data_IF_541719519526
#
_entry.id   IF_541719519526
#
_cell.length_a   1.000
_cell.length_b   1.000
_cell.length_c   1.000
_cell.angle_alpha   90.00
_cell.angle_beta   90.00
_cell.angle_gamma   90.00
#
_symmetry.space_group_name_H-M   'P 1'
#
loop_
_entity.id
_entity.type
_entity.pdbx_description
1 polymer ?
#
# COMPACT_ATOMS: atom_id res chain seq x y z
N UNK A 1 2.74 -57.27 -15.06
CA UNK A 1 3.44 -56.19 -15.28
C UNK A 1 2.46 -55.35 -16.22
N UNK A 2 2.53 -54.00 -15.52
CA UNK A 2 1.62 -53.19 -15.95
C UNK A 2 2.20 -52.17 -17.10
N UNK A 3 1.34 -51.87 -18.05
CA UNK A 3 0.74 -50.11 -17.82
C UNK A 3 0.15 -49.96 -19.15
N UNK A 4 -0.90 -48.73 -18.57
CA UNK A 4 -1.81 -48.06 -19.53
C UNK A 4 -1.56 -46.84 -19.17
N UNK A 5 -1.94 -45.80 -19.94
CA UNK A 5 -2.31 -44.46 -20.04
C UNK A 5 -1.31 -43.70 -21.40
N UNK A 6 -1.72 -43.17 -22.60
CA UNK A 6 -2.84 -42.42 -22.44
C UNK A 6 -3.12 -41.84 -23.92
N UNK A 7 -4.06 -41.47 -24.66
CA UNK A 7 -3.94 -40.63 -25.65
C UNK A 7 -4.98 -39.13 -25.36
N UNK A 8 -4.22 -38.17 -25.86
CA UNK A 8 -4.69 -37.11 -25.68
C UNK A 8 -5.30 -36.63 -26.94
N UNK A 9 -7.18 -36.37 -26.90
CA UNK A 9 -7.67 -36.16 -28.19
C UNK A 9 -7.04 -34.49 -28.34
N UNK A 10 -7.00 -34.43 -29.90
CA UNK A 10 -6.71 -33.47 -30.59
C UNK A 10 -8.07 -32.12 -30.77
N UNK A 11 -7.36 -31.21 -30.44
CA UNK A 11 -8.40 -29.59 -30.11
C UNK A 11 -9.62 -29.76 -31.77
N UNK A 12 -10.83 -29.69 -31.29
CA UNK A 12 -12.11 -29.93 -32.68
C UNK A 12 -12.03 -28.81 -32.77
N UNK A 13 -10.80 -27.77 -33.85
CA UNK A 13 -10.86 -26.50 -34.29
C UNK A 13 -12.19 -26.24 -35.52
N UNK A 14 -12.53 -27.06 -35.68
CA UNK A 14 -13.73 -26.84 -36.86
C UNK A 14 -14.69 -26.88 -35.86
N UNK A 15 -15.36 -27.30 -35.32
CA UNK A 15 -16.72 -27.18 -34.31
C UNK A 15 -16.95 -25.88 -34.14
N UNK A 16 -15.64 -25.80 -33.46
CA UNK A 16 -15.51 -23.80 -32.84
C UNK A 16 -15.53 -23.18 -33.72
N UNK A 17 -15.18 -23.10 -34.89
CA UNK A 17 -15.52 -22.50 -35.99
C UNK A 17 -17.12 -22.47 -36.39
N UNK A 18 -17.62 -23.18 -36.48
CA UNK A 18 -18.66 -23.63 -36.49
C UNK A 18 -19.72 -23.08 -36.11
N UNK A 19 -19.19 -22.87 -34.70
CA UNK A 19 -20.35 -22.19 -33.53
C UNK A 19 -19.94 -21.17 -33.18
N UNK A 20 -19.05 -20.31 -33.84
CA UNK A 20 -17.98 -18.70 -34.11
C UNK A 20 -19.67 -17.94 -34.97
N UNK A 21 -19.46 -18.97 -36.50
CA UNK A 21 -20.59 -18.23 -37.54
C UNK A 21 -21.84 -18.33 -36.80
N UNK A 22 -22.25 -19.08 -36.51
CA UNK A 22 -23.78 -19.46 -35.91
C UNK A 22 -23.90 -18.14 -34.79
N UNK A 23 -23.02 -18.34 -34.03
CA UNK A 23 -23.08 -17.03 -33.28
C UNK A 23 -23.19 -15.65 -33.74
N UNK A 24 -22.46 -15.38 -34.58
CA UNK A 24 -22.23 -13.85 -35.52
C UNK A 24 -23.65 -13.90 -36.44
N UNK A 25 -23.99 -15.04 -36.94
CA UNK A 25 -25.56 -15.02 -38.13
C UNK A 25 -26.99 -14.82 -36.99
N UNK A 26 -26.92 -15.23 -35.75
CA UNK A 26 -27.75 -15.23 -34.56
C UNK A 26 -27.90 -13.45 -34.12
N UNK A 27 -26.41 -13.20 -33.79
CA UNK A 27 -26.60 -11.33 -33.21
C UNK A 27 -26.66 -10.79 -34.47
N UNK A 28 -26.57 -11.26 -36.24
CA UNK A 28 -26.85 -10.23 -36.99
C UNK A 28 -28.83 -10.13 -37.09
N UNK A 29 -29.36 -11.84 -36.74
CA UNK A 29 -30.69 -11.57 -36.84
C UNK A 29 -31.78 -10.74 -35.67
N UNK A 30 -30.66 -11.01 -34.76
CA UNK A 30 -31.64 -9.92 -33.20
C UNK A 30 -31.34 -8.22 -33.73
N UNK A 31 -29.96 -8.03 -34.13
CA UNK A 31 -29.79 -6.75 -34.55
C UNK A 31 -30.40 -6.11 -35.62
N UNK A 32 -30.87 -7.29 -36.63
CA UNK A 32 -31.92 -6.48 -37.79
C UNK A 32 -33.42 -6.86 -37.22
N UNK A 33 -33.88 -7.50 -36.61
CA UNK A 33 -35.28 -7.57 -35.53
C UNK A 33 -35.39 -6.08 -35.16
N UNK A 34 -34.21 -5.86 -34.75
CA UNK A 34 -34.54 -4.22 -33.76
C UNK A 34 -34.68 -3.15 -34.78
N UNK A 35 -34.77 -3.15 -36.04
CA UNK A 35 -34.66 -1.88 -37.09
C UNK A 35 -35.83 -1.52 -37.49
N UNK A 36 -37.06 -2.81 -37.48
CA UNK A 36 -38.62 -2.81 -38.13
C UNK A 36 -39.36 -2.82 -37.03
N UNK A 37 -40.09 -1.69 -36.21
CA UNK A 37 -41.16 -1.25 -35.61
C UNK A 37 -41.00 0.24 -34.73
N UNK A 38 -41.09 0.87 -36.06
CA UNK A 38 -41.62 2.48 -35.40
C UNK A 38 -43.06 2.09 -35.32
N UNK A 39 -43.99 2.93 -34.04
CA UNK A 39 -45.30 2.92 -34.17
C UNK A 39 -45.81 1.42 -33.39
N UNK A 40 -45.86 1.94 -31.62
CA UNK A 40 -47.22 2.72 -31.14
C UNK A 40 -47.34 2.50 -29.44
N UNK A 41 -48.10 3.41 -29.30
CA UNK A 41 -48.18 3.85 -27.73
C UNK A 41 -47.69 3.09 -26.60
N UNK A 42 -47.42 4.32 -25.62
CA UNK A 42 -47.68 4.46 -24.09
C UNK A 42 -47.39 3.08 -23.51
N UNK A 43 -47.37 3.23 -22.53
CA UNK A 43 -47.00 3.69 -20.82
C UNK A 43 -46.00 3.34 -20.08
N UNK A 44 -45.40 3.98 -19.02
CA UNK A 44 -44.97 3.82 -17.74
C UNK A 44 -44.80 2.44 -17.24
N UNK A 45 -43.38 1.42 -17.49
CA UNK A 45 -43.52 0.85 -16.44
C UNK A 45 -41.60 0.68 -16.32
N UNK A 46 -40.95 2.06 -16.47
CA UNK A 46 -39.80 2.55 -15.91
C UNK A 46 -39.57 2.38 -14.38
N UNK A 47 -40.56 3.34 -13.82
CA UNK A 47 -40.49 3.68 -12.20
C UNK A 47 -40.80 2.36 -10.94
N UNK A 48 -41.19 1.54 -11.87
CA UNK A 48 -41.24 0.25 -11.04
C UNK A 48 -40.06 -0.58 -10.38
N UNK A 49 -39.12 -0.84 -12.14
CA UNK A 49 -37.76 -1.40 -11.90
C UNK A 49 -36.70 -0.28 -10.89
N UNK A 50 -37.16 0.70 -10.78
CA UNK A 50 -35.94 1.70 -10.11
C UNK A 50 -36.41 1.64 -8.43
N UNK A 51 -37.97 1.72 -8.11
CA UNK A 51 -38.65 1.14 -7.10
C UNK A 51 -38.09 -0.16 -6.10
N UNK A 52 -38.07 -0.98 -6.88
CA UNK A 52 -37.84 -2.27 -6.79
C UNK A 52 -36.37 -2.67 -6.71
N UNK A 53 -35.32 -2.25 -7.13
CA UNK A 53 -33.88 -1.72 -7.02
C UNK A 53 -33.81 -1.24 -5.62
N UNK A 54 -34.34 0.05 -5.09
CA UNK A 54 -34.14 0.85 -4.15
C UNK A 54 -35.18 0.08 -2.75
N UNK A 55 -35.70 -0.74 -2.95
CA UNK A 55 -36.28 -1.70 -1.91
C UNK A 55 -35.50 -3.21 -1.35
N UNK A 56 -34.46 -3.68 -2.73
CA UNK A 56 -33.56 -4.67 -2.46
C UNK A 56 -32.62 -4.02 -1.62
N UNK A 57 -31.65 -3.10 -1.52
CA UNK A 57 -30.58 -2.16 -1.13
C UNK A 57 -31.27 -2.12 -0.10
N UNK A 58 -32.63 -1.03 0.20
CA UNK A 58 -32.50 -0.88 1.45
C UNK A 58 -33.21 -2.12 2.35
N UNK A 59 -33.70 -3.40 2.17
CA UNK A 59 -33.76 -4.35 2.64
C UNK A 59 -32.72 -5.15 3.20
N UNK A 60 -31.66 -4.70 2.33
CA UNK A 60 -30.24 -5.58 2.20
C UNK A 60 -29.30 -4.77 3.92
N UNK A 61 -29.65 -3.74 3.40
CA UNK A 61 -29.23 -2.60 4.63
C UNK A 61 -29.78 -2.69 6.50
N UNK A 62 -31.53 -3.23 6.21
CA UNK A 62 -32.52 -3.82 6.88
C UNK A 62 -32.03 -4.66 7.57
N UNK A 63 -31.96 -5.79 6.78
CA UNK A 63 -31.22 -6.73 7.17
C UNK A 63 -29.44 -7.29 7.69
N UNK A 64 -28.49 -5.82 7.59
CA UNK A 64 -27.75 -5.84 7.83
C UNK A 64 -27.54 -4.79 9.46
N UNK A 65 -28.47 -4.28 9.35
CA UNK A 65 -28.88 -3.24 10.35
C UNK A 65 -29.82 -3.98 11.77
N UNK A 66 -30.81 -4.99 10.94
CA UNK A 66 -31.52 -6.31 11.54
C UNK A 66 -30.47 -6.78 12.49
N UNK A 67 -30.07 -7.94 11.84
CA UNK A 67 -29.06 -8.53 12.31
C UNK A 67 -27.94 -8.40 13.36
N UNK A 68 -27.64 -7.28 13.51
CA UNK A 68 -26.77 -6.87 14.75
C UNK A 68 -28.11 -6.91 16.40
N UNK A 69 -29.24 -6.93 16.09
CA UNK A 69 -30.21 -7.05 17.04
C UNK A 69 -30.72 -8.59 17.27
N UNK A 70 -30.02 -9.47 16.45
CA UNK A 70 -30.96 -10.95 16.64
C UNK A 70 -29.75 -11.99 16.84
N UNK A 71 -28.43 -11.60 16.70
CA UNK A 71 -27.02 -12.51 16.79
C UNK A 71 -26.14 -11.96 18.01
N UNK A 72 -27.17 -12.26 18.87
CA UNK A 72 -25.63 -12.56 20.50
C UNK A 72 -24.57 -12.69 20.11
N UNK A 73 -24.00 -13.93 19.16
CA UNK A 73 -22.63 -14.18 18.90
C UNK A 73 -22.34 -12.99 18.11
N UNK A 74 -22.50 -12.25 17.20
CA UNK A 74 -21.87 -10.86 16.62
C UNK A 74 -21.55 -9.52 17.88
N UNK A 75 -23.27 -9.56 18.53
CA UNK A 75 -22.89 -8.52 19.20
C UNK A 75 -21.41 -8.95 20.56
N UNK A 76 -22.07 -10.39 21.16
CA UNK A 76 -20.69 -10.47 21.99
C UNK A 76 -19.26 -10.56 21.38
N UNK A 77 -19.57 -10.64 19.99
CA UNK A 77 -18.01 -10.58 19.52
C UNK A 77 -17.21 -9.13 19.52
N UNK A 78 -18.50 -8.11 19.22
CA UNK A 78 -18.15 -6.67 18.74
C UNK A 78 -17.78 -6.47 20.50
N UNK A 79 -19.08 -6.76 21.47
CA UNK A 79 -18.73 -6.25 22.68
C UNK A 79 -17.55 -6.71 23.56
N UNK A 80 -16.65 -7.34 22.48
CA UNK A 80 -14.90 -8.22 23.38
C UNK A 80 -14.29 -6.84 22.70
N UNK A 81 -14.23 -6.36 21.75
CA UNK A 81 -12.70 -5.69 21.70
C UNK A 81 -13.05 -4.11 21.95
N UNK A 82 -11.63 -3.83 23.07
CA UNK A 82 -11.34 -2.79 23.89
C UNK A 82 -11.98 -1.65 22.85
N UNK A 83 -12.35 -0.77 22.46
CA UNK A 83 -12.52 0.61 22.13
C UNK A 83 -11.08 1.14 22.29
N UNK A 84 -10.20 0.42 21.37
CA UNK A 84 -9.12 1.48 21.18
C UNK A 84 -9.67 2.76 19.78
N UNK A 85 -9.82 3.64 20.71
CA UNK A 85 -10.15 4.86 19.66
C UNK A 85 -9.37 5.44 18.43
N UNK A 86 -8.65 4.80 18.27
CA UNK A 86 -7.58 5.34 17.23
C UNK A 86 -6.35 4.54 17.28
N UNK A 87 -5.86 3.69 16.15
CA UNK A 87 -4.22 3.39 16.26
C UNK A 87 -3.56 4.31 16.01
N UNK A 88 -4.00 5.22 14.99
CA UNK A 88 -3.20 6.17 14.50
C UNK A 88 -3.41 7.80 15.52
N UNK A 89 -4.04 7.73 16.28
CA UNK A 89 -4.09 8.35 17.07
C UNK A 89 -2.98 8.13 18.64
N UNK A 90 -2.86 6.85 18.81
CA UNK A 90 -2.15 6.68 19.97
C UNK A 90 -1.14 5.87 19.87
N UNK A 91 -0.23 6.22 18.45
CA UNK A 91 1.02 5.88 17.79
C UNK A 91 1.87 6.98 18.58
N UNK A 92 3.06 6.81 18.53
CA UNK A 92 4.64 7.62 18.62
C UNK A 92 4.43 8.63 17.32
N UNK A 93 4.21 8.49 16.43
CA UNK A 93 4.15 9.42 15.05
C UNK A 93 3.01 10.58 15.06
N UNK A 94 3.98 11.95 14.88
CA UNK A 94 3.26 12.98 15.08
C UNK A 94 2.46 12.87 14.00
N UNK A 95 2.89 12.97 12.60
CA UNK A 95 2.40 12.35 11.65
C UNK A 95 0.71 11.97 11.37
N UNK A 96 0.68 10.65 12.06
CA UNK A 96 -0.22 9.90 11.72
C UNK A 96 -1.81 10.50 13.09
N UNK A 97 -0.50 11.09 14.26
CA UNK A 97 -1.49 11.73 15.05
C UNK A 97 -2.58 13.14 14.91
N UNK A 98 -1.29 13.66 13.54
CA UNK A 98 -2.13 14.79 12.87
C UNK A 98 -3.58 14.18 11.78
N UNK A 99 -3.55 13.27 11.09
CA UNK A 99 -3.93 12.76 10.44
C UNK A 99 -4.96 12.44 10.50
N UNK A 100 -5.49 11.53 11.57
CA UNK A 100 -6.51 11.19 12.82
C UNK A 100 -7.16 12.44 13.55
N UNK A 101 -6.53 13.63 14.03
CA UNK A 101 -7.27 14.83 14.68
C UNK A 101 -7.40 15.56 13.71
N UNK A 102 -7.56 15.53 12.15
CA UNK A 102 -7.70 16.19 11.58
C UNK A 102 -8.27 16.08 10.49
N UNK A 103 -8.99 14.62 10.24
CA UNK A 103 -9.81 13.97 9.83
C UNK A 103 -9.72 13.72 8.54
N UNK A 104 -8.49 13.62 8.13
CA UNK A 104 -7.48 13.10 7.06
C UNK A 104 -7.60 11.49 7.00
N UNK A 105 -7.83 10.55 7.78
CA UNK A 105 -7.61 9.06 7.76
C UNK A 105 -9.13 8.67 7.42
N UNK A 106 -9.53 7.21 6.54
CA UNK A 106 -10.41 6.93 6.07
C UNK A 106 -11.18 5.84 6.94
N UNK A 107 -12.20 5.84 7.78
CA UNK A 107 -12.21 5.35 9.09
C UNK A 107 -13.15 3.89 8.56
N UNK A 108 -13.01 2.86 8.75
CA UNK A 108 -13.07 1.56 8.34
C UNK A 108 -14.10 0.47 9.12
N UNK A 109 -13.31 0.45 10.44
CA UNK A 109 -14.15 -0.25 11.45
C UNK A 109 -14.47 -1.48 11.11
N UNK A 110 -13.98 -2.10 10.22
CA UNK A 110 -14.38 -3.06 9.77
C UNK A 110 -13.44 -4.46 10.48
N UNK A 111 -14.05 -5.52 10.83
CA UNK A 111 -13.91 -6.69 11.63
C UNK A 111 -13.81 -8.03 10.95
N UNK A 112 -13.05 -8.85 10.87
CA UNK A 112 -13.11 -10.05 10.63
C UNK A 112 -12.53 -11.02 11.91
N UNK A 113 -13.15 -12.42 11.92
CA UNK A 113 -12.73 -13.34 12.64
C UNK A 113 -12.49 -14.86 12.03
N UNK A 114 -11.29 -15.17 12.34
CA UNK A 114 -11.07 -16.25 12.13
C UNK A 114 -10.64 -17.31 13.05
N UNK A 115 -10.93 -18.51 13.49
CA UNK A 115 -10.36 -19.27 14.45
C UNK A 115 -10.14 -18.75 15.98
N UNK A 116 -10.75 -18.37 16.14
CA UNK A 116 -10.96 -17.11 17.45
C UNK A 116 -9.92 -16.21 17.66
N UNK A 117 -9.48 -15.72 16.05
CA UNK A 117 -8.55 -14.33 15.94
C UNK A 117 -9.57 -13.59 15.35
N UNK A 118 -9.12 -12.15 15.70
CA UNK A 118 -9.99 -11.01 14.74
C UNK A 118 -9.10 -10.00 14.61
N UNK A 119 -9.35 -9.56 13.35
CA UNK A 119 -8.41 -8.44 12.56
C UNK A 119 -9.55 -7.33 12.50
N UNK A 120 -9.38 -6.21 13.27
CA UNK A 120 -10.15 -5.02 12.64
C UNK A 120 -9.70 -4.04 12.27
N UNK A 121 -9.74 -3.77 10.86
CA UNK A 121 -9.09 -2.92 9.99
C UNK A 121 -9.92 -1.53 10.52
N UNK A 122 -8.56 -0.45 11.16
CA UNK A 122 -9.56 0.12 11.88
C UNK A 122 -9.19 1.41 10.75
N UNK A 123 -8.56 2.15 10.17
CA UNK A 123 -8.18 3.39 9.70
C UNK A 123 -7.29 3.18 8.51
N UNK A 124 -7.11 3.91 7.63
CA UNK A 124 -6.11 4.00 6.46
C UNK A 124 -5.85 5.45 6.15
N UNK A 125 -4.67 5.33 5.75
CA UNK A 125 -4.26 7.29 5.44
C UNK A 125 -3.62 6.85 4.10
N UNK A 126 -3.62 7.99 3.18
CA UNK A 126 -3.08 7.89 1.75
C UNK A 126 -2.91 9.13 1.37
N UNK A 127 -1.12 9.27 1.94
CA UNK A 127 -0.53 10.24 1.33
C UNK A 127 0.18 10.29 0.45
N UNK A 128 0.21 11.14 -0.75
CA UNK A 128 1.04 11.41 -1.91
C UNK A 128 1.23 9.65 -2.55
N UNK A 129 2.29 8.90 -2.11
CA UNK A 129 2.41 7.34 -2.62
C UNK A 129 2.19 6.54 -1.13
N UNK A 130 2.22 6.84 -0.14
CA UNK A 130 2.45 5.82 0.85
C UNK A 130 0.87 5.85 1.63
N UNK A 131 0.57 4.16 1.92
CA UNK A 131 -0.51 4.06 2.16
C UNK A 131 -0.53 3.60 3.70
N UNK A 132 -0.48 4.16 4.30
CA UNK A 132 -0.56 3.62 6.30
C UNK A 132 -1.96 3.29 6.10
N UNK A 133 -1.75 1.60 7.39
CA UNK A 133 -2.84 1.00 7.32
C UNK A 133 -2.83 0.72 8.89
N UNK A 134 -4.00 1.04 10.11
CA UNK A 134 -3.69 0.92 11.62
C UNK A 134 -5.10 0.01 11.39
N UNK A 135 -4.68 -1.35 11.89
CA UNK A 135 -5.38 -2.58 12.27
C UNK A 135 -5.43 -3.34 14.26
N UNK A 136 -5.95 -3.48 14.61
CA UNK A 136 -6.67 -4.26 15.97
C UNK A 136 -6.43 -5.60 15.56
N UNK A 137 -5.63 -6.71 16.73
CA UNK A 137 -5.61 -7.81 16.35
C UNK A 137 -6.10 -8.36 17.66
N UNK A 138 -7.18 -8.94 18.26
CA UNK A 138 -7.86 -9.28 19.35
C UNK A 138 -7.53 -11.19 18.86
N UNK A 139 -7.28 -11.87 20.30
CA UNK A 139 -7.26 -13.21 20.02
C UNK A 139 -7.70 -14.00 21.34
N UNK A 140 -8.25 -15.19 20.99
CA UNK A 140 -8.52 -15.70 22.45
C UNK A 140 -7.50 -16.42 23.62
N UNK A 141 -6.44 -16.29 22.37
CA UNK A 141 -4.69 -17.07 23.79
C UNK A 141 -4.36 -16.06 22.61
N UNK A 142 -2.88 -16.12 23.58
CA UNK A 142 -1.81 -15.39 23.00
C UNK A 142 -1.07 -15.92 21.81
N UNK A 143 -0.38 -14.93 20.91
CA UNK A 143 0.19 -15.47 19.66
C UNK A 143 1.70 -15.44 19.72
N UNK A 144 1.87 -16.15 18.68
CA UNK A 144 3.85 -16.17 18.61
C UNK A 144 3.91 -14.13 18.29
N UNK A 145 5.19 -13.95 18.47
CA UNK A 145 5.51 -12.81 18.12
C UNK A 145 5.55 -12.42 16.95
N UNK A 146 5.51 -13.38 15.60
CA UNK A 146 5.79 -13.31 14.01
C UNK A 146 4.70 -14.02 13.68
N UNK A 147 3.82 -14.07 14.06
CA UNK A 147 2.15 -14.89 14.00
C UNK A 147 2.30 -14.47 12.69
N UNK A 148 1.81 -13.47 12.28
CA UNK A 148 1.47 -12.58 10.76
C UNK A 148 2.88 -12.05 9.78
N UNK A 149 3.69 -12.73 10.41
CA UNK A 149 5.03 -12.40 8.95
C UNK A 149 5.40 -10.83 9.18
N UNK A 150 4.75 -10.65 7.91
CA UNK A 150 5.42 -8.92 7.06
C UNK A 150 4.25 -8.27 7.13
N UNK A 151 3.13 -8.54 7.63
CA UNK A 151 2.05 -7.90 7.69
C UNK A 151 0.76 -8.48 6.56
N UNK A 152 0.31 -7.23 5.60
CA UNK A 152 -0.93 -7.75 5.04
C UNK A 152 0.13 -7.23 3.19
N UNK A 153 -0.46 -8.51 2.28
CA UNK A 153 -0.59 -7.98 1.20
C UNK A 153 -1.42 -7.42 0.60
N UNK A 154 -1.24 -6.34 -0.30
CA UNK A 154 -2.26 -5.97 -1.27
C UNK A 154 -2.44 -5.95 -2.65
N UNK A 155 -3.30 -5.21 -3.09
CA UNK A 155 -3.94 -5.13 -4.29
C UNK A 155 -4.80 -3.13 -4.35
N UNK A 156 -4.23 -3.03 -5.36
CA UNK A 156 -4.70 -1.71 -5.96
C UNK A 156 -5.65 -2.18 -7.80
N UNK A 157 -7.46 -1.68 -7.03
CA UNK A 157 -7.87 -2.67 -8.32
C UNK A 157 -7.97 -3.80 -8.86
N UNK A 158 -7.77 -4.63 -7.50
CA UNK A 158 -7.32 -5.89 -7.64
C UNK A 158 -6.33 -6.60 -7.78
N UNK A 159 -5.71 -5.81 -9.04
CA UNK A 159 -3.77 -5.89 -9.38
C UNK A 159 -2.64 -5.35 -8.25
N UNK A 160 -2.07 -6.58 -8.14
CA UNK A 160 -0.45 -7.03 -7.09
C UNK A 160 0.30 -5.81 -8.08
N UNK A 161 0.83 -4.52 -7.75
CA UNK A 161 1.66 -3.73 -7.86
C UNK A 161 3.16 -4.28 -8.29
N UNK A 162 3.29 -3.68 -9.37
CA UNK A 162 5.10 -4.51 -9.85
C UNK A 162 5.96 -4.72 -9.15
N UNK A 163 6.07 -3.05 -7.53
CA UNK A 163 6.71 -2.99 -6.60
C UNK A 163 6.36 -2.08 -6.00
N UNK A 164 7.08 -2.79 -4.41
CA UNK A 164 6.39 -1.83 -3.10
C UNK A 164 7.60 -1.88 -2.41
N UNK A 165 7.79 -0.96 -1.51
CA UNK A 165 8.23 -1.00 -0.35
C UNK A 165 7.63 -0.87 0.87
N UNK A 166 7.98 -1.18 2.38
CA UNK A 166 7.34 -0.67 3.32
C UNK A 166 7.63 -1.40 4.55
N UNK A 167 6.81 -1.17 5.77
CA UNK A 167 7.19 -1.77 7.08
C UNK A 167 6.25 -2.35 7.94
N UNK A 168 6.17 -2.91 8.68
CA UNK A 168 4.80 -3.29 9.54
C UNK A 168 5.88 -3.69 10.71
N UNK A 169 4.56 -2.71 11.85
CA UNK A 169 5.19 -3.06 13.16
C UNK A 169 4.07 -3.42 14.32
N UNK A 170 4.19 -4.21 15.22
CA UNK A 170 3.00 -4.84 15.61
C UNK A 170 3.11 -3.48 17.27
N UNK A 171 2.70 -3.17 18.10
CA UNK A 171 2.68 -2.86 19.84
C UNK A 171 1.78 -3.89 20.19
N UNK A 172 2.28 -4.16 21.46
CA UNK A 172 1.70 -4.94 22.60
C UNK A 172 0.62 -3.93 23.30
N UNK A 173 -0.71 -4.00 23.35
CA UNK A 173 -1.51 -3.78 24.11
C UNK A 173 -1.94 -4.65 25.82
N UNK A 174 -1.80 -5.63 24.91
CA UNK A 174 -2.09 -7.08 26.34
C UNK A 174 -1.70 -8.09 26.24
N UNK A 175 -1.92 -9.48 27.06
CA UNK A 175 -1.14 -10.70 26.09
C UNK A 175 -2.30 -11.42 25.15
N UNK A 176 -3.33 -10.90 24.91
CA UNK A 176 -4.23 -11.28 23.74
C UNK A 176 -4.63 -9.84 22.75
N UNK A 177 -4.17 -8.76 23.10
CA UNK A 177 -4.60 -7.90 22.41
C UNK A 177 -3.22 -7.10 21.90
N UNK A 178 -3.12 -6.54 20.48
CA UNK A 178 -2.22 -5.98 19.83
C UNK A 178 -2.81 -4.49 18.86
N UNK A 179 -2.09 -3.78 18.38
CA UNK A 179 -2.08 -2.77 17.41
C UNK A 179 -1.47 -3.23 16.63
N UNK A 180 -1.52 -2.87 15.36
CA UNK A 180 -0.04 -2.76 14.17
C UNK A 180 -0.65 -1.74 13.50
N UNK A 181 0.42 -1.46 12.42
CA UNK A 181 0.75 -0.17 11.69
C UNK A 181 1.52 -1.01 10.60
N UNK A 182 1.11 -0.67 9.54
CA UNK A 182 1.27 -1.18 8.42
C UNK A 182 1.93 0.23 7.11
N UNK A 183 3.07 0.23 6.66
CA UNK A 183 3.58 1.70 5.77
C UNK A 183 3.82 0.62 4.26
N UNK A 184 3.17 1.05 3.40
CA UNK A 184 3.15 0.71 2.23
C UNK A 184 3.56 2.08 1.12
N UNK A 185 4.89 1.75 0.64
CA UNK A 185 5.12 2.92 -0.64
C UNK A 185 5.35 1.77 -2.11
N UNK A 186 4.20 2.85 -2.83
CA UNK A 186 4.47 2.46 -4.37
C UNK A 186 5.18 3.57 -5.23
N UNK A 187 6.90 3.04 -5.68
CA UNK A 187 7.44 4.16 -6.45
C UNK A 187 6.51 4.87 -7.53
N UNK A 188 5.75 3.90 -8.32
CA UNK A 188 5.03 4.16 -9.48
C UNK A 188 3.61 5.11 -9.12
N UNK A 189 3.23 6.13 -10.15
CA UNK A 189 2.60 6.85 -10.16
C UNK A 189 0.81 6.06 -9.47
N UNK A 190 0.06 6.17 -8.66
CA UNK A 190 -1.08 5.69 -8.17
C UNK A 190 -2.42 6.68 -8.33
N UNK A 191 -3.66 6.27 -8.87
CA UNK A 191 -4.53 6.60 -8.90
C UNK A 191 -5.19 7.80 -7.65
N UNK A 192 -5.72 8.88 -7.89
CA UNK A 192 -6.07 9.75 -6.54
C UNK A 192 -7.31 9.42 -5.83
N UNK A 193 -7.89 8.20 -6.30
CA UNK A 193 -8.74 7.11 -5.36
C UNK A 193 -8.50 5.98 -6.16
N UNK A 194 -8.65 4.54 -5.36
CA UNK A 194 -9.24 3.15 -5.89
C UNK A 194 -9.37 2.28 -4.66
N UNK A 195 -9.96 1.21 -5.57
CA UNK A 195 -10.37 -0.02 -4.17
C UNK A 195 -8.85 -0.54 -3.72
N UNK A 196 -8.19 -0.57 -2.56
CA UNK A 196 -7.41 -1.19 -1.83
C UNK A 196 -8.05 -2.26 -1.07
N UNK A 197 -7.76 -3.84 -2.01
CA UNK A 197 -7.88 -4.67 -1.22
C UNK A 197 -6.39 -5.51 -0.44
N UNK A 198 -7.30 -5.90 0.84
CA UNK A 198 -5.73 -6.54 1.37
C UNK A 198 -5.98 -7.74 2.41
N UNK A 199 -4.93 -8.61 2.78
CA UNK A 199 -4.89 -9.71 2.61
C UNK A 199 -4.08 -10.01 3.54
N UNK A 200 -4.09 -10.62 5.03
CA UNK A 200 -4.02 -11.11 6.11
C UNK A 200 -3.23 -12.41 6.45
N UNK A 201 -1.88 -12.66 6.53
CA UNK A 201 -2.10 -14.66 6.73
C UNK A 201 -1.60 -14.43 8.05
N UNK A 202 -2.22 -15.70 8.69
CA UNK A 202 -1.76 -16.08 9.78
C UNK A 202 -0.96 -17.68 9.79
N UNK A 203 0.00 -17.59 11.09
CA UNK A 203 1.43 -18.91 10.88
C UNK A 203 0.53 -20.28 10.68
N UNK A 204 -0.81 -20.28 11.04
CA UNK A 204 -1.84 -21.51 10.98
C UNK A 204 -2.03 -22.20 9.81
N UNK A 205 -2.34 -20.96 8.73
CA UNK A 205 -2.70 -20.83 7.42
C UNK A 205 -3.77 -20.21 7.98
N UNK A 206 -4.47 -19.48 8.72
CA UNK A 206 -5.58 -18.56 8.48
C UNK A 206 -5.50 -17.02 7.71
N UNK A 207 -6.33 -16.58 7.07
CA UNK A 207 -6.49 -15.54 6.18
C UNK A 207 -7.69 -15.08 6.64
N UNK A 208 -7.70 -13.16 6.35
CA UNK A 208 -8.79 -12.37 6.72
C UNK A 208 -8.16 -11.53 5.29
N UNK A 209 -9.64 -10.72 4.96
CA UNK A 209 -9.66 -10.04 3.40
C UNK A 209 -10.24 -9.03 3.66
N UNK A 210 -10.00 -8.02 3.02
CA UNK A 210 -10.38 -6.81 3.21
C UNK A 210 -10.73 -6.10 1.78
N UNK A 211 -11.82 -5.00 1.89
CA UNK A 211 -11.88 -4.82 0.34
C UNK A 211 -12.07 -2.73 0.86
N UNK A 212 -11.63 -2.06 0.86
CA UNK A 212 -11.93 -0.58 1.08
C UNK A 212 -11.83 0.22 -0.38
N UNK A 213 -12.35 1.37 -0.50
CA UNK A 213 -12.21 2.25 -1.25
C UNK A 213 -11.11 3.08 -0.79
N UNK A 214 -10.44 3.33 -1.07
CA UNK A 214 -9.61 5.05 -0.50
C UNK A 214 -9.11 5.87 -1.38
N UNK A 215 -9.02 6.86 -0.89
CA UNK A 215 -8.86 8.48 -1.42
C UNK A 215 -7.24 9.27 -0.56
N UNK A 216 -6.99 9.65 -1.80
CA UNK A 216 -5.52 10.47 -1.69
C UNK A 216 -5.91 11.85 -0.31
N UNK A 217 -5.39 12.42 0.34
CA UNK A 217 -5.73 13.32 0.76
C UNK A 217 -5.34 14.36 -0.12
N UNK A 218 -6.20 15.74 0.49
CA UNK A 218 -6.22 16.67 -0.15
C UNK A 218 -4.86 17.68 0.75
N UNK A 219 -5.23 18.72 -0.53
CA UNK A 219 -4.03 20.08 0.19
C UNK A 219 -2.71 19.73 0.68
N UNK A 220 -1.78 19.09 -0.27
CA UNK A 220 -0.21 18.35 -0.88
C UNK A 220 -0.09 19.71 -1.00
N UNK A 221 1.02 20.35 -1.19
CA UNK A 221 1.83 21.26 -1.39
C UNK A 221 2.98 20.97 -2.22
N UNK A 222 3.24 20.82 -3.43
CA UNK A 222 4.21 19.93 -3.84
C UNK A 222 4.64 21.62 -4.41
N UNK A 223 6.56 21.60 -4.38
CA UNK A 223 7.40 22.28 -4.69
C UNK A 223 8.52 21.52 -5.10
N UNK A 224 8.65 22.08 -6.58
CA UNK A 224 10.18 21.59 -7.58
C UNK A 224 11.17 22.20 -7.13
N UNK A 225 12.32 20.96 -6.84
CA UNK A 225 13.94 21.37 -6.00
C UNK A 225 14.46 20.97 -7.37
N UNK A 226 14.22 20.31 -8.38
CA UNK A 226 15.25 19.85 -9.67
C UNK A 226 16.79 20.42 -9.60
N UNK A 227 17.24 19.49 -7.90
CA UNK A 227 18.75 20.17 -7.57
C UNK A 227 19.62 18.67 -7.98
N UNK A 228 20.37 19.14 -9.07
CA UNK A 228 21.06 17.50 -9.42
C UNK A 228 22.44 17.90 -9.10
N UNK A 229 23.15 16.94 -8.40
CA UNK A 229 24.70 16.78 -8.15
C UNK A 229 25.57 15.54 -8.12
N UNK A 230 26.63 15.94 -8.82
CA UNK A 230 26.79 14.28 -9.07
C UNK A 230 28.89 14.38 -8.28
N UNK A 231 28.71 13.26 -7.00
CA UNK A 231 29.53 13.79 -5.70
C UNK A 231 30.57 11.80 -6.20
N UNK A 232 32.14 12.00 -6.35
CA UNK A 232 32.36 10.87 -6.52
C UNK A 232 32.08 9.70 -6.76
N UNK A 233 31.37 9.60 -8.47
CA UNK A 233 30.10 9.25 -9.21
C UNK A 233 29.44 8.75 -8.86
N UNK A 234 28.29 9.31 -7.60
CA UNK A 234 27.18 9.22 -7.24
C UNK A 234 27.06 10.31 -7.72
N UNK A 235 25.07 10.00 -9.13
CA UNK A 235 24.39 11.10 -8.90
C UNK A 235 23.23 10.91 -8.12
N UNK A 236 22.64 12.37 -7.38
CA UNK A 236 22.01 12.55 -6.93
C UNK A 236 20.96 13.62 -7.58
N UNK A 237 19.76 13.29 -7.86
CA UNK A 237 18.48 14.50 -8.04
C UNK A 237 17.76 14.17 -7.13
N UNK A 238 17.42 15.75 -6.38
CA UNK A 238 16.25 16.02 -5.35
C UNK A 238 15.17 16.29 -6.40
N UNK A 239 13.99 15.61 -6.81
CA UNK A 239 13.28 16.36 -7.72
C UNK A 239 12.27 16.92 -7.19
N UNK A 240 11.83 16.55 -5.68
CA UNK A 240 10.36 17.80 -4.87
C UNK A 240 10.81 17.44 -3.61
N UNK A 241 9.99 18.72 -2.91
CA UNK A 241 9.70 18.46 -1.50
C UNK A 241 7.74 18.61 -1.34
N UNK A 242 7.03 17.67 -1.00
CA UNK A 242 5.61 17.23 -0.64
C UNK A 242 5.48 17.87 0.60
N UNK A 243 4.63 18.95 1.08
CA UNK A 243 3.99 18.82 2.35
C UNK A 243 2.68 18.50 2.39
N UNK A 244 1.93 18.15 3.64
CA UNK A 244 0.68 18.09 3.89
C UNK A 244 0.81 18.33 5.60
N UNK A 245 -0.71 17.93 5.65
CA UNK A 245 -0.40 17.90 7.53
C UNK A 245 -0.08 16.92 8.39
N UNK A 246 0.23 15.81 7.30
CA UNK A 246 0.57 14.38 7.83
C UNK A 246 2.38 14.54 7.83
N UNK A 247 3.06 15.49 6.64
CA UNK A 247 4.40 15.36 6.61
C UNK A 247 5.24 15.89 6.11
N UNK A 248 6.60 16.01 5.73
CA UNK A 248 7.61 16.20 4.90
C UNK A 248 7.86 15.00 4.15
N UNK A 249 8.03 15.63 2.64
CA UNK A 249 8.30 14.33 1.82
C UNK A 249 9.57 14.73 0.80
N UNK A 250 10.70 14.25 1.02
CA UNK A 250 11.59 14.38 -0.12
C UNK A 250 11.60 13.20 -1.37
N UNK A 251 11.03 13.55 -2.53
CA UNK A 251 11.53 12.08 -3.84
C UNK A 251 12.95 12.83 -4.14
N UNK A 252 13.17 11.86 -4.61
CA UNK A 252 14.64 12.02 -5.23
C UNK A 252 14.91 10.75 -5.96
N UNK A 253 16.49 10.80 -7.00
CA UNK A 253 16.48 9.96 -7.55
C UNK A 253 18.10 9.86 -7.63
N UNK A 254 18.44 8.60 -7.56
CA UNK A 254 20.41 8.67 -7.49
C UNK A 254 20.41 7.14 -8.00
N UNK A 255 21.99 7.44 -8.12
CA UNK A 255 22.50 6.30 -9.06
C UNK A 255 24.14 6.47 -9.01
N UNK A 256 24.71 5.08 -9.47
CA UNK A 256 25.88 4.61 -9.19
C UNK A 256 26.28 3.67 -10.44
N UNK A 257 27.88 3.33 -10.98
CA UNK A 257 28.14 2.03 -11.48
C UNK A 257 28.38 1.71 -10.62
N UNK A 258 28.13 0.35 -10.40
CA UNK A 258 28.48 -0.91 -9.57
C UNK A 258 27.97 -1.91 -9.87
N UNK A 259 28.81 -3.11 -9.26
CA UNK A 259 28.06 -4.65 -9.56
C UNK A 259 27.19 -5.01 -9.32
N UNK A 260 26.52 -4.39 -8.16
CA UNK A 260 25.37 -4.72 -7.62
C UNK A 260 24.95 -3.95 -6.84
N UNK A 261 23.71 -4.09 -6.62
CA UNK A 261 23.06 -2.89 -5.57
C UNK A 261 23.73 -3.12 -4.19
N UNK A 262 23.87 -3.80 -3.18
CA UNK A 262 24.71 -4.33 -2.05
C UNK A 262 26.00 -2.85 -2.13
N UNK A 263 26.65 -3.15 -3.54
CA UNK A 263 27.86 -2.13 -3.52
C UNK A 263 27.40 -0.92 -3.65
N UNK A 264 26.53 -0.34 -4.52
CA UNK A 264 25.91 1.01 -4.58
C UNK A 264 26.21 1.56 -3.17
N UNK A 265 26.19 2.84 -3.54
CA UNK A 265 26.21 3.75 -2.33
C UNK A 265 25.00 4.43 -2.67
N UNK A 266 24.84 4.58 -3.82
CA UNK A 266 23.52 5.53 -4.39
C UNK A 266 21.65 4.88 -3.71
N UNK A 267 22.14 3.69 -3.05
CA UNK A 267 20.80 3.45 -2.36
C UNK A 267 21.03 3.77 -0.92
N UNK A 268 22.28 4.51 -0.22
CA UNK A 268 22.38 4.56 1.39
C UNK A 268 22.23 6.15 1.28
N UNK A 269 21.54 6.89 0.25
CA UNK A 269 21.62 8.39 0.62
C UNK A 269 20.76 8.44 1.63
N UNK A 270 20.39 8.97 2.38
CA UNK A 270 19.64 9.80 3.69
C UNK A 270 19.93 11.44 3.59
N UNK A 271 18.94 11.77 4.29
CA UNK A 271 18.88 13.54 4.45
C UNK A 271 18.49 13.91 6.00
N UNK A 272 18.85 14.99 6.24
CA UNK A 272 18.66 15.85 7.41
C UNK A 272 17.75 16.97 6.37
N UNK A 273 16.84 17.09 7.17
CA UNK A 273 16.06 18.44 7.32
C UNK A 273 15.54 19.47 8.52
N UNK A 274 15.95 20.45 8.10
CA UNK A 274 16.47 21.82 8.85
C UNK A 274 15.60 23.19 8.96
N UNK A 275 14.81 23.73 9.60
CA UNK A 275 14.40 24.59 9.57
C UNK A 275 15.04 25.91 9.46
N UNK A 276 14.56 27.07 9.26
CA UNK A 276 15.51 28.61 8.99
C UNK A 276 15.67 28.83 10.33
N UNK A 277 15.54 28.43 11.72
CA UNK A 277 15.97 28.20 13.01
C UNK A 277 17.06 27.74 13.73
N UNK A 278 17.01 26.63 12.41
CA UNK A 278 18.30 25.59 12.73
C UNK A 278 17.41 24.46 13.50
N UNK A 279 16.27 24.27 13.21
CA UNK A 279 15.52 22.71 13.93
C UNK A 279 15.40 21.92 12.98
N UNK A 280 16.19 20.99 13.57
CA UNK A 280 15.70 19.70 13.01
C UNK A 280 14.09 18.96 12.78
N UNK A 281 13.99 18.61 11.47
CA UNK A 281 12.54 18.03 11.60
C UNK A 281 12.85 16.35 11.49
N UNK A 282 12.62 15.80 12.45
CA UNK A 282 12.36 14.55 12.48
C UNK A 282 11.89 13.27 11.58
N UNK A 283 13.05 12.85 10.91
CA UNK A 283 12.58 11.64 9.69
C UNK A 283 12.38 10.67 10.20
N UNK A 284 11.70 10.03 9.02
CA UNK A 284 11.03 8.39 9.41
C UNK A 284 11.48 7.97 8.20
N UNK A 285 11.17 6.20 7.77
CA UNK A 285 11.63 5.54 6.71
C UNK A 285 11.23 6.05 5.58
N UNK A 286 11.31 5.99 4.50
CA UNK A 286 10.89 6.07 3.17
C UNK A 286 10.73 4.60 2.43
N UNK A 287 10.60 5.29 0.91
CA UNK A 287 10.44 3.74 0.17
C UNK A 287 11.22 4.08 -0.81
N UNK A 288 12.00 2.95 -1.70
CA UNK A 288 12.90 2.80 -2.13
C UNK A 288 12.91 1.46 -3.61
N UNK A 289 12.70 2.04 -5.05
CA UNK A 289 12.63 1.15 -6.13
C UNK A 289 14.15 1.00 -6.67
N UNK A 290 14.96 0.04 -6.93
CA UNK A 290 16.05 0.09 -7.49
C UNK A 290 16.13 -0.97 -9.24
N UNK A 291 16.43 -0.29 -10.00
CA UNK A 291 16.62 -0.86 -11.38
C UNK A 291 18.11 -0.90 -12.17
N UNK A 292 18.81 -1.65 -12.92
CA UNK A 292 19.87 -1.71 -13.18
C UNK A 292 19.73 -1.44 -14.85
N UNK A 293 20.16 -0.36 -14.82
CA UNK A 293 20.33 0.43 -16.20
C UNK A 293 22.16 0.54 -16.81
N UNK A 294 22.07 -0.62 -18.03
CA UNK A 294 23.46 -0.32 -18.71
C UNK A 294 24.73 -0.35 -17.58
N UNK A 295 24.76 -1.12 -16.99
CA UNK A 295 25.87 -1.41 -15.34
C UNK A 295 25.97 -0.36 -14.29
N UNK A 296 24.83 0.62 -14.37
CA UNK A 296 24.42 1.58 -13.58
C UNK A 296 23.02 1.28 -12.88
N UNK A 297 23.70 1.19 -11.19
CA UNK A 297 22.39 0.87 -10.23
C UNK A 297 21.97 2.55 -9.92
N UNK A 298 20.40 2.09 -10.26
CA UNK A 298 19.10 3.61 -10.10
C UNK A 298 18.04 3.17 -9.52
N UNK A 299 18.19 4.34 -8.55
CA UNK A 299 17.34 4.27 -7.67
C UNK A 299 16.22 5.38 -7.16
N UNK A 300 14.87 4.91 -7.56
CA UNK A 300 13.82 6.09 -7.34
C UNK A 300 13.32 6.26 -5.85
N UNK A 301 13.62 6.97 -5.26
CA UNK A 301 13.24 6.48 -4.04
C UNK A 301 12.78 8.31 -2.93
N UNK A 302 12.01 8.02 -2.33
CA UNK A 302 11.21 8.88 -1.14
C UNK A 302 12.13 8.84 0.49
N UNK A 303 11.78 10.44 0.91
CA UNK A 303 12.05 10.62 2.35
C UNK A 303 10.70 10.71 3.13
N UNK A 304 10.66 10.27 4.50
CA UNK A 304 9.52 11.23 4.59
C UNK A 304 10.03 11.74 6.26
N UNK A 305 9.13 12.87 6.50
CA UNK A 305 9.81 13.41 7.85
C UNK A 305 8.56 13.73 8.50
N UNK A 306 8.22 14.82 9.91
CA UNK A 306 7.37 14.98 10.63
C UNK A 306 6.83 15.74 9.70
N UNK A 307 5.59 16.61 10.31
CA UNK A 307 5.10 17.90 9.76
C UNK A 307 5.67 19.23 10.41
N UNK A 308 6.08 20.17 9.17
CA UNK A 308 6.07 21.33 9.26
C UNK A 308 5.64 22.56 10.03
N UNK A 309 5.89 23.39 10.44
CA UNK A 309 4.95 24.23 10.94
C UNK A 309 4.40 25.37 9.86
N UNK A 310 3.23 25.75 10.30
CA UNK A 310 2.70 26.84 9.19
C UNK A 310 3.81 28.22 9.37
N UNK A 311 4.58 28.49 10.16
CA UNK A 311 5.51 29.59 10.07
C UNK A 311 7.15 29.29 9.52
N UNK A 312 7.12 27.83 8.94
CA UNK A 312 8.45 27.55 8.28
C UNK A 312 8.50 28.28 7.23
N UNK A 313 9.54 29.44 6.57
CA UNK A 313 9.57 30.00 5.50
C UNK A 313 10.51 29.19 5.02
N UNK A 314 11.69 28.42 5.00
CA UNK A 314 12.39 28.00 4.57
C UNK A 314 13.00 26.80 5.11
N UNK A 315 13.28 26.01 4.25
CA UNK A 315 14.35 24.96 5.29
C UNK A 315 15.65 24.44 4.07
N UNK A 316 16.58 23.89 5.18
CA UNK A 316 17.60 23.24 4.63
C UNK A 316 17.90 21.81 3.79
N UNK A 317 18.14 21.01 3.15
CA UNK A 317 17.74 19.92 2.59
C UNK A 317 19.26 19.18 3.01
N UNK A 318 19.92 18.35 4.01
CA UNK A 318 21.29 17.98 3.53
C UNK A 318 21.66 16.79 3.16
N UNK A 319 21.96 16.42 2.18
CA UNK A 319 22.25 15.00 1.99
C UNK A 319 23.67 14.26 1.97
N UNK A 320 23.49 12.95 2.99
CA UNK A 320 24.15 12.29 3.56
C UNK A 320 24.52 10.64 2.93
N UNK A 321 25.52 10.04 3.22
CA UNK A 321 25.16 8.49 3.25
C UNK A 321 25.15 7.69 4.39
N UNK A 322 24.28 7.20 4.61
CA UNK A 322 23.63 6.73 5.93
C UNK A 322 24.63 4.55 5.67
N UNK A 323 25.78 4.46 5.69
CA UNK A 323 27.01 3.72 5.12
C UNK A 323 26.22 2.63 6.30
N UNK A 324 26.04 1.16 5.58
CA UNK A 324 25.70 -0.23 6.97
C UNK A 324 27.17 -0.22 7.48
N UNK A 325 27.16 -0.53 8.55
CA UNK A 325 28.15 -0.63 9.62
C UNK A 325 27.98 -2.12 10.00
N UNK A 326 27.14 -3.15 9.47
CA UNK A 326 26.79 -4.32 9.82
C UNK A 326 26.22 -5.24 8.79
N UNK A 327 25.91 -6.25 8.65
CA UNK A 327 25.28 -6.67 7.73
C UNK A 327 25.11 -8.19 7.38
N UNK A 328 24.95 -8.50 6.14
CA UNK A 328 24.90 -9.98 5.73
C UNK A 328 23.53 -10.33 5.58
N UNK A 329 23.53 -11.68 4.41
CA UNK A 329 22.60 -12.50 4.37
C UNK A 329 22.30 -13.85 4.11
N UNK A 330 20.96 -14.48 4.39
CA UNK A 330 21.25 -16.04 4.15
C UNK A 330 20.56 -15.87 2.70
N UNK A 331 21.20 -16.57 1.43
CA UNK A 331 20.50 -16.84 0.17
C UNK A 331 20.17 -18.51 0.15
N UNK A 332 19.20 -18.76 -0.04
CA UNK A 332 18.61 -20.20 -0.43
C UNK A 332 18.86 -20.28 -1.57
N UNK A 333 19.44 -21.21 -2.01
CA UNK A 333 19.54 -21.93 -3.48
C UNK A 333 18.47 -22.78 -3.73
N UNK A 334 18.76 -23.06 -4.77
CA UNK A 334 17.09 -23.53 -5.95
C UNK A 334 17.11 -24.95 -5.10
N UNK A 335 17.92 -24.95 -4.20
CA UNK A 335 17.78 -26.80 -3.43
C UNK A 335 17.15 -26.79 -1.93
N UNK A 336 17.24 -25.03 -1.65
CA UNK A 336 16.70 -24.94 -0.42
C UNK A 336 17.81 -25.05 0.92
N UNK A 337 18.93 -25.10 0.17
CA UNK A 337 20.49 -24.88 1.19
C UNK A 337 20.79 -23.67 1.95
N UNK A 338 20.87 -22.75 2.71
CA UNK A 338 21.21 -21.43 3.15
C UNK A 338 23.08 -21.23 3.25
N UNK A 339 23.22 -20.67 2.23
CA UNK A 339 24.36 -19.85 2.54
C UNK A 339 24.73 -18.76 2.86
N UNK A 340 25.54 -18.62 3.52
CA UNK A 340 25.67 -17.27 4.77
C UNK A 340 26.70 -16.05 3.46
N UNK A 341 25.99 -14.80 3.37
CA UNK A 341 26.61 -13.86 2.55
C UNK A 341 27.22 -12.97 3.52
N UNK A 342 28.45 -12.63 3.18
CA UNK A 342 28.98 -11.89 3.85
C UNK A 342 29.01 -10.17 4.10
N UNK A 343 29.17 -9.83 4.32
CA UNK A 343 28.82 -8.47 4.60
C UNK A 343 30.24 -7.24 3.79
N UNK A 344 30.46 -7.06 2.94
CA UNK A 344 31.01 -6.20 2.30
C UNK A 344 31.14 -4.97 2.34
N UNK A 345 30.63 -4.01 3.68
CA UNK A 345 30.62 -2.66 3.55
C UNK A 345 31.83 -1.67 3.88
N UNK A 346 32.68 -2.88 4.17
CA UNK A 346 33.90 -1.34 4.74
C UNK A 346 34.89 -1.34 3.28
N UNK A 347 34.10 -1.33 2.43
CA UNK A 347 34.57 -0.79 0.72
C UNK A 347 33.82 0.61 0.65
N UNK A 348 33.00 0.92 1.16
CA UNK A 348 32.02 2.07 0.74
C UNK A 348 32.38 3.41 1.74
N UNK A 349 33.30 3.94 1.00
CA UNK A 349 33.77 5.35 1.20
C UNK A 349 32.74 6.31 1.56
N UNK A 350 33.08 7.32 2.63
CA UNK A 350 31.97 8.18 2.76
C UNK A 350 32.07 9.41 1.63
N UNK A 351 31.24 10.39 1.68
CA UNK A 351 30.90 11.48 0.60
C UNK A 351 30.71 12.72 1.32
N UNK A 352 30.80 14.24 0.68
CA UNK A 352 29.81 15.08 1.19
C UNK A 352 29.50 15.99 0.25
N UNK A 353 28.19 15.51 0.26
CA UNK A 353 27.01 16.69 -0.52
C UNK A 353 26.62 17.91 -0.30
N UNK A 354 26.15 18.68 -1.02
CA UNK A 354 25.64 20.62 -1.06
C UNK A 354 24.57 20.12 -0.69
N UNK A 355 24.25 21.31 0.67
CA UNK A 355 23.11 21.37 1.16
C UNK A 355 21.96 22.19 -0.14
N UNK A 356 20.95 21.98 -0.25
CA UNK A 356 19.63 22.18 -0.42
C UNK A 356 19.07 23.47 -0.03
N UNK A 357 18.74 24.78 -0.25
CA UNK A 357 17.91 25.53 0.33
C UNK A 357 16.84 25.96 -0.44
N UNK A 358 15.52 25.51 0.16
CA UNK A 358 14.09 25.71 -0.71
C UNK A 358 13.45 26.39 0.53
N UNK A 359 12.95 27.31 -0.43
CA UNK A 359 11.73 28.42 0.26
C UNK A 359 10.04 27.40 0.17
N UNK A 360 9.53 28.23 1.18
CA UNK A 360 8.45 27.15 1.52
C UNK A 360 7.31 28.27 0.89
N UNK A 361 6.42 28.62 -0.15
CA UNK A 361 5.12 29.08 -0.37
C UNK A 361 4.30 29.33 0.56
N UNK A 362 3.57 30.71 1.34
CA UNK A 362 2.73 30.43 2.22
C UNK A 362 1.30 31.21 1.09
#
# INVERSE_FOLDING_TARGET
MKKSHDQLNEFPREQVRSAIQAGMIQAEEQVNNKTNTIHSNRNNNGKRKILYGMFSAAAAFGILVGSSYYSPALASSLSKIPVIGSVFGDSDLIGLQQAQKNGLTSEVGETQTNNGISITLEEILYDQNNITIGYIIDSEKELGEQYFGTGMEFTINGDFPYSSSGGYKESVQSATTRTAIQDITVTKDMPEAFELGLILHGENGETWYFSTPVEKIVDINKIPVQHSQNVDGIDLTVTDLSLSKTGVTISYESSEEASDFEKSRAGDIEFLLVDQNGKEITSHSGGVTGEILKDKMVFNSNKQFDPIDSTVTEVTITPYLALPSDGGGVETDENGELSQMEFEGDSKQPVEFESIYVKIPH
#
